data_IF_489543342403
#
_entry.id   IF_489543342403
#
_cell.length_a   1.000
_cell.length_b   1.000
_cell.length_c   1.000
_cell.angle_alpha   90.00
_cell.angle_beta   90.00
_cell.angle_gamma   90.00
#
_symmetry.space_group_name_H-M   'P 1'
#
loop_
_entity.id
_entity.type
_entity.pdbx_description
1 polymer ?
#
# COMPACT_ATOMS: atom_id res chain seq x y z
N UNK A 1 21.49 0.80 36.66
CA UNK A 1 21.97 0.15 35.97
C UNK A 1 20.93 -1.50 35.95
N UNK A 2 20.39 -1.95 36.64
CA UNK A 2 19.58 -3.28 36.74
C UNK A 2 18.82 -2.52 35.91
N UNK A 3 17.57 -1.67 35.96
CA UNK A 3 16.26 -1.10 34.92
C UNK A 3 16.17 -1.52 33.41
N UNK A 4 17.34 -1.32 33.13
CA UNK A 4 17.93 -1.42 31.83
C UNK A 4 17.39 -2.63 31.54
N UNK A 5 18.21 -3.75 32.30
CA UNK A 5 18.39 -4.76 31.30
C UNK A 5 17.24 -5.74 31.99
N UNK A 6 16.13 -5.07 32.62
CA UNK A 6 14.82 -6.33 32.88
C UNK A 6 14.20 -5.63 31.47
N UNK A 7 14.04 -4.42 31.44
CA UNK A 7 12.96 -3.72 30.19
C UNK A 7 13.41 -4.38 29.13
N UNK A 8 14.84 -4.71 28.78
CA UNK A 8 15.72 -5.29 26.98
C UNK A 8 15.37 -6.35 27.27
N UNK A 9 15.16 -7.66 28.25
CA UNK A 9 14.61 -8.92 28.68
C UNK A 9 13.41 -8.78 28.56
N UNK A 10 12.04 -8.05 28.97
CA UNK A 10 10.42 -7.61 28.75
C UNK A 10 10.26 -6.87 27.06
N UNK A 11 11.38 -6.35 26.53
CA UNK A 11 11.08 -5.95 25.18
C UNK A 11 10.97 -7.38 24.44
N UNK A 12 12.21 -8.51 24.31
CA UNK A 12 11.84 -10.07 23.61
C UNK A 12 11.39 -10.85 24.13
N UNK A 13 10.10 -10.57 25.15
CA UNK A 13 9.98 -12.37 25.55
C UNK A 13 8.38 -11.97 24.75
N UNK A 14 7.55 -13.30 24.26
CA UNK A 14 6.45 -12.96 23.93
C UNK A 14 5.18 -12.47 24.68
N UNK A 15 4.08 -12.00 24.08
CA UNK A 15 3.15 -11.14 24.90
C UNK A 15 2.71 -11.80 26.24
N UNK A 16 2.46 -13.33 25.77
CA UNK A 16 2.17 -14.41 27.08
C UNK A 16 3.01 -14.40 28.31
N UNK A 17 4.79 -14.94 27.68
CA UNK A 17 5.56 -15.04 28.66
C UNK A 17 5.69 -13.85 29.35
N UNK A 18 5.41 -12.30 28.63
CA UNK A 18 6.03 -11.30 29.44
C UNK A 18 4.27 -11.37 30.55
N UNK A 19 3.25 -11.39 30.66
CA UNK A 19 2.41 -11.68 30.95
C UNK A 19 2.31 -12.70 32.89
N UNK A 20 3.27 -13.97 32.15
CA UNK A 20 3.18 -14.80 33.08
C UNK A 20 4.49 -13.99 34.16
N UNK A 21 5.49 -13.47 33.79
CA UNK A 21 6.29 -13.05 34.48
C UNK A 21 6.17 -11.62 35.64
N UNK A 22 5.10 -10.76 34.72
CA UNK A 22 4.14 -9.82 35.59
C UNK A 22 3.17 -10.23 36.51
N UNK A 23 2.84 -11.50 36.23
CA UNK A 23 1.81 -12.13 37.08
C UNK A 23 2.37 -13.14 38.39
N UNK A 24 3.41 -13.49 37.97
CA UNK A 24 4.16 -13.85 38.95
C UNK A 24 5.05 -13.22 40.10
N UNK A 25 5.24 -11.85 39.65
CA UNK A 25 5.66 -10.91 40.70
C UNK A 25 4.40 -9.87 40.92
N UNK A 26 3.70 -9.88 41.51
CA UNK A 26 2.45 -8.91 41.10
C UNK A 26 3.13 -7.30 42.07
N UNK A 27 3.91 -7.75 43.40
CA UNK A 27 3.61 -6.19 43.63
C UNK A 27 5.16 -5.28 43.04
N UNK A 28 6.10 -6.41 41.77
CA UNK A 28 6.64 -5.58 41.15
C UNK A 28 5.83 -4.11 40.21
N UNK A 29 6.24 -2.88 40.69
CA UNK A 29 5.88 -1.88 40.13
C UNK A 29 7.04 -1.89 38.77
N UNK A 30 8.05 -1.79 38.58
CA UNK A 30 8.63 -2.38 37.43
C UNK A 30 8.63 -3.32 36.32
N UNK A 31 8.04 -4.38 36.79
CA UNK A 31 7.23 -5.16 36.07
C UNK A 31 6.05 -5.11 35.18
N UNK A 32 5.37 -4.13 36.30
CA UNK A 32 4.08 -3.89 35.56
C UNK A 32 4.52 -2.67 34.64
N UNK A 33 5.26 -1.84 34.68
CA UNK A 33 5.78 -0.65 33.49
C UNK A 33 6.57 -1.34 32.43
N UNK A 34 6.82 -2.54 32.74
CA UNK A 34 8.00 -2.94 31.68
C UNK A 34 6.37 -3.89 30.64
N UNK A 35 5.76 -4.71 31.06
CA UNK A 35 4.91 -4.80 30.40
C UNK A 35 3.79 -4.20 30.06
N UNK A 36 3.16 -3.06 30.54
CA UNK A 36 2.68 -1.58 29.91
C UNK A 36 2.93 -1.44 28.50
N UNK A 37 4.74 -1.17 29.12
CA UNK A 37 5.46 -0.90 27.62
C UNK A 37 5.44 -2.03 26.52
N UNK A 38 5.33 -3.46 27.11
CA UNK A 38 5.60 -4.14 26.03
C UNK A 38 4.53 -4.84 25.17
N UNK A 39 3.31 -4.18 25.93
CA UNK A 39 1.71 -4.39 25.26
C UNK A 39 1.01 -3.17 24.40
N UNK A 40 1.95 -2.18 24.66
CA UNK A 40 2.00 -1.00 23.66
C UNK A 40 2.33 -1.06 22.27
N UNK A 41 0.65 -1.23 21.69
CA UNK A 41 1.17 -0.86 20.11
C UNK A 41 2.17 -0.34 19.10
N UNK A 42 1.97 1.10 19.99
CA UNK A 42 2.51 2.37 19.08
C UNK A 42 3.76 2.25 18.86
N UNK A 43 4.71 1.64 19.58
CA UNK A 43 6.25 1.88 19.22
C UNK A 43 6.42 0.94 18.19
N UNK A 44 5.75 -0.48 18.15
CA UNK A 44 6.10 -1.51 17.16
C UNK A 44 5.76 -0.71 15.62
N UNK A 45 4.28 0.08 15.97
CA UNK A 45 4.22 0.50 14.73
C UNK A 45 4.75 1.70 13.82
N UNK A 46 5.76 2.38 15.21
CA UNK A 46 6.70 3.83 14.83
C UNK A 46 7.79 3.57 13.59
N UNK A 47 8.07 2.26 14.51
CA UNK A 47 9.50 1.92 12.85
C UNK A 47 8.97 1.80 11.59
N UNK A 48 7.98 1.42 11.20
CA UNK A 48 7.07 1.27 9.47
C UNK A 48 6.30 2.44 9.32
N UNK A 49 5.85 3.17 10.04
CA UNK A 49 4.89 3.97 9.79
C UNK A 49 4.39 5.77 10.46
N UNK A 50 4.28 6.72 10.18
CA UNK A 50 4.62 7.48 10.20
C UNK A 50 3.68 8.63 11.81
N UNK A 51 2.82 8.10 11.29
CA UNK A 51 1.46 8.11 12.21
C UNK A 51 0.85 7.23 12.92
N UNK A 52 1.40 6.50 13.64
CA UNK A 52 0.77 4.81 13.97
C UNK A 52 -0.89 5.24 14.86
N UNK A 53 -0.94 6.17 15.33
CA UNK A 53 -2.35 6.23 16.13
C UNK A 53 -2.93 6.52 14.85
N UNK A 54 -2.48 7.00 13.69
CA UNK A 54 -3.61 7.19 12.86
C UNK A 54 -4.37 6.42 12.42
N UNK A 55 -2.89 5.54 11.65
CA UNK A 55 -3.22 4.18 11.54
C UNK A 55 -3.77 3.16 12.25
N UNK A 56 -3.49 3.20 13.26
CA UNK A 56 -4.50 1.61 13.78
C UNK A 56 -6.32 2.50 14.31
N UNK A 57 -6.53 3.41 14.75
CA UNK A 57 -7.64 4.32 14.40
C UNK A 57 -8.46 4.03 13.33
N UNK A 58 -8.17 4.09 12.05
CA UNK A 58 -8.55 3.50 10.62
C UNK A 58 -8.87 2.33 10.49
N UNK A 59 -7.56 1.73 11.47
CA UNK A 59 -7.84 0.06 11.25
C UNK A 59 -9.38 -0.23 12.24
N UNK A 60 -9.32 0.19 13.24
CA UNK A 60 -10.59 0.22 14.03
C UNK A 60 -11.89 0.50 13.35
N UNK A 61 -11.99 1.71 12.67
CA UNK A 61 -12.92 2.29 12.11
C UNK A 61 -13.46 1.80 10.50
N UNK A 62 -12.51 0.91 9.97
CA UNK A 62 -12.76 0.65 8.86
C UNK A 62 -12.76 -1.27 9.03
N UNK A 63 -12.43 -1.94 10.74
CA UNK A 63 -12.66 -2.96 10.66
C UNK A 63 -11.42 -3.99 9.86
N UNK A 64 -10.22 -2.93 9.82
CA UNK A 64 -9.03 -3.69 9.56
C UNK A 64 -8.70 -4.26 10.02
N UNK A 65 -7.79 -5.63 9.86
CA UNK A 65 -6.94 -6.54 10.93
C UNK A 65 -5.87 -6.72 10.13
N UNK A 66 -4.60 -6.65 10.67
CA UNK A 66 -3.49 -6.88 10.70
C UNK A 66 -3.19 -8.55 10.77
N UNK A 67 -2.77 -8.65 9.82
CA UNK A 67 -2.23 -10.40 9.80
C UNK A 67 -0.81 -10.19 9.52
N UNK A 68 -0.28 -11.93 8.74
CA UNK A 68 1.03 -12.28 8.62
C UNK A 68 2.13 -12.28 9.70
N UNK A 69 3.48 -12.57 8.75
CA UNK A 69 4.65 -12.50 9.77
C UNK A 69 4.59 -11.20 10.47
N UNK A 70 4.81 -9.93 10.69
CA UNK A 70 4.65 -8.74 10.83
C UNK A 70 3.29 -8.81 11.96
N UNK A 71 2.27 -9.42 11.85
CA UNK A 71 1.84 -9.28 13.09
C UNK A 71 1.95 -10.11 14.07
N UNK A 72 2.41 -11.28 13.59
CA UNK A 72 3.28 -12.15 14.51
C UNK A 72 4.48 -12.13 15.27
N UNK A 73 4.97 -11.20 14.59
CA UNK A 73 6.53 -10.15 15.43
C UNK A 73 5.82 -9.66 16.54
N UNK A 74 4.67 -9.35 16.78
CA UNK A 74 4.16 -7.95 17.69
C UNK A 74 4.10 -8.86 18.73
N UNK A 75 3.15 -10.15 18.71
CA UNK A 75 2.98 -11.31 19.81
C UNK A 75 4.37 -12.05 19.75
N UNK A 76 5.29 -11.99 19.15
CA UNK A 76 6.32 -13.17 19.22
C UNK A 76 7.34 -12.08 18.96
N UNK A 77 8.15 -11.72 19.51
CA UNK A 77 9.77 -10.75 18.82
C UNK A 77 10.52 -11.71 18.13
N UNK A 78 11.48 -11.77 17.25
CA UNK A 78 12.06 -12.43 16.44
C UNK A 78 11.50 -13.74 15.92
N UNK A 79 10.26 -13.69 15.52
CA UNK A 79 9.24 -14.34 14.73
C UNK A 79 9.38 -14.34 13.01
N UNK A 80 9.62 -13.07 12.76
CA UNK A 80 9.48 -12.33 11.42
C UNK A 80 10.89 -11.73 10.77
N UNK A 81 11.09 -12.00 9.34
CA UNK A 81 11.93 -11.75 8.99
C UNK A 81 12.60 -10.04 8.74
N UNK A 82 13.29 -9.48 8.30
CA UNK A 82 13.26 -8.09 8.39
C UNK A 82 12.48 -7.43 6.82
N UNK A 83 12.33 -8.31 6.09
CA UNK A 83 11.97 -7.97 4.73
C UNK A 83 10.49 -8.68 4.66
N UNK A 84 10.13 -9.05 5.29
CA UNK A 84 8.78 -9.41 5.41
C UNK A 84 8.05 -8.42 5.09
N UNK A 85 6.74 -8.42 4.33
CA UNK A 85 5.45 -7.65 4.07
C UNK A 85 4.62 -7.08 5.10
N UNK A 86 3.72 -6.08 4.90
CA UNK A 86 2.94 -5.99 5.94
C UNK A 86 1.50 -6.39 5.27
N UNK A 87 0.61 -7.28 6.06
CA UNK A 87 -0.93 -7.65 5.12
C UNK A 87 -1.84 -7.11 5.82
N UNK A 88 -2.39 -6.28 5.78
CA UNK A 88 -3.84 -5.68 5.74
C UNK A 88 -4.77 -5.87 4.71
N UNK A 89 -5.56 -6.81 5.96
CA UNK A 89 -6.78 -7.44 4.91
C UNK A 89 -8.33 -6.12 5.93
N UNK A 90 -8.79 -5.92 4.88
CA UNK A 90 -10.14 -4.42 5.00
C UNK A 90 -11.12 -5.40 4.51
N UNK A 91 -12.36 -5.44 5.14
CA UNK A 91 -13.80 -5.37 4.73
C UNK A 91 -14.10 -4.81 2.97
N UNK A 92 -14.64 -5.73 2.94
CA UNK A 92 -15.06 -5.64 1.00
C UNK A 92 -16.24 -4.04 0.86
N UNK A 93 -15.93 -3.23 1.67
CA UNK A 93 -16.69 -1.98 1.92
C UNK A 93 -15.64 -1.47 1.02
N UNK A 94 -16.55 -0.20 0.32
CA UNK A 94 -15.60 0.90 -0.54
C UNK A 94 -15.26 1.61 0.20
N UNK A 95 -15.86 1.89 1.46
CA UNK A 95 -15.40 3.50 2.59
C UNK A 95 -14.48 3.01 3.02
N UNK A 96 -14.30 1.54 3.84
CA UNK A 96 -13.15 0.92 4.40
C UNK A 96 -12.12 0.69 3.44
N UNK A 97 -12.21 0.37 2.34
CA UNK A 97 -10.93 0.47 1.58
C UNK A 97 -10.39 1.47 1.37
N UNK A 98 -11.23 2.64 1.10
CA UNK A 98 -10.68 4.02 1.22
C UNK A 98 -10.29 4.85 2.35
N UNK A 99 -10.78 4.54 2.96
CA UNK A 99 -10.38 5.05 4.03
C UNK A 99 -9.49 4.71 4.77
N UNK A 100 -9.08 3.35 4.75
CA UNK A 100 -7.86 2.49 4.92
C UNK A 100 -6.41 2.84 4.09
N UNK A 101 -6.05 2.81 2.46
CA UNK A 101 -6.40 3.84 1.58
C UNK A 101 -5.43 4.69 2.28
N UNK A 102 -6.12 6.27 2.41
CA UNK A 102 -5.69 7.00 2.48
C UNK A 102 -5.09 7.09 4.09
N UNK A 103 -5.41 6.51 5.03
CA UNK A 103 -4.46 6.12 6.37
C UNK A 103 -3.34 5.54 6.21
N UNK A 104 -2.99 4.93 5.37
CA UNK A 104 -1.94 3.93 4.96
C UNK A 104 -1.11 5.19 4.39
N UNK A 105 -1.80 5.85 3.10
CA UNK A 105 -0.54 6.90 2.60
C UNK A 105 -0.59 8.07 3.48
N UNK A 106 -1.03 8.82 4.25
CA UNK A 106 -0.84 9.81 5.58
C UNK A 106 0.31 8.87 6.10
N UNK A 107 0.40 7.41 6.68
CA UNK A 107 1.31 7.05 7.50
C UNK A 107 2.44 6.90 6.43
N UNK A 108 2.70 7.33 5.45
CA UNK A 108 3.65 7.53 4.67
C UNK A 108 4.00 5.84 3.77
N UNK A 109 3.04 5.43 3.97
CA UNK A 109 2.80 3.82 2.47
C UNK A 109 2.98 4.96 1.11
N UNK A 110 3.74 4.82 0.03
CA UNK A 110 3.55 4.74 -1.28
C UNK A 110 3.24 3.73 -1.87
N UNK A 111 1.70 4.12 -2.52
CA UNK A 111 0.78 2.97 -3.20
C UNK A 111 2.34 2.70 -4.34
N UNK A 112 2.72 1.85 -4.81
CA UNK A 112 3.36 1.34 -6.06
C UNK A 112 2.92 1.34 -7.12
N UNK A 113 2.73 2.54 -7.65
CA UNK A 113 1.62 2.63 -8.87
C UNK A 113 2.23 2.63 -9.85
N UNK A 114 2.05 1.14 -10.82
CA UNK A 114 2.38 0.89 -12.55
C UNK A 114 1.72 1.99 -13.27
N UNK A 115 0.17 2.43 -12.82
CA UNK A 115 -0.98 3.58 -12.89
C UNK A 115 0.16 4.91 -12.82
N UNK A 116 0.94 5.36 -11.63
CA UNK A 116 1.27 6.37 -12.03
C UNK A 116 2.63 6.53 -12.74
N UNK A 117 3.27 5.65 -12.96
CA UNK A 117 4.06 5.22 -13.92
C UNK A 117 3.70 5.72 -15.27
N UNK A 118 2.68 5.26 -15.56
CA UNK A 118 1.98 5.13 -16.89
C UNK A 118 1.37 6.62 -17.01
N UNK A 119 0.74 7.61 -15.75
CA UNK A 119 -0.28 8.65 -15.79
C UNK A 119 1.71 9.76 -16.20
N UNK A 120 2.86 9.46 -15.49
CA UNK A 120 4.09 10.33 -15.61
C UNK A 120 4.01 10.22 -17.21
N UNK A 121 5.03 9.23 -17.68
CA UNK A 121 5.12 8.18 -18.97
C UNK A 121 4.15 9.37 -20.12
N UNK A 122 2.77 9.29 -19.82
CA UNK A 122 1.70 10.13 -20.70
C UNK A 122 2.08 11.53 -20.51
N UNK A 123 2.62 11.91 -19.63
CA UNK A 123 2.60 14.01 -19.28
C UNK A 123 3.95 13.84 -19.72
N UNK A 124 5.13 13.19 -19.55
CA UNK A 124 6.76 13.21 -20.24
C UNK A 124 6.34 13.13 -22.03
N UNK A 125 5.69 12.19 -22.27
CA UNK A 125 6.14 11.59 -23.51
C UNK A 125 4.79 11.46 -24.59
N UNK A 126 3.80 12.13 -23.89
CA UNK A 126 2.48 12.03 -24.59
C UNK A 126 1.84 10.79 -24.85
N UNK A 127 2.85 9.28 -24.62
CA UNK A 127 1.96 8.45 -24.90
C UNK A 127 2.94 7.70 -23.30
N UNK A 128 1.83 6.25 -23.17
CA UNK A 128 2.51 5.57 -22.31
C UNK A 128 1.75 3.77 -22.98
N UNK A 129 1.86 2.99 -21.98
CA UNK A 129 1.31 1.40 -21.99
C UNK A 129 0.55 1.08 -21.03
N UNK A 130 -0.75 0.48 -21.27
CA UNK A 130 -1.33 0.17 -20.05
C UNK A 130 -2.13 -1.13 -20.35
N UNK A 131 -1.85 -1.82 -18.98
CA UNK A 131 -2.87 -3.56 -19.11
C UNK A 131 -4.64 -2.78 -18.81
N UNK A 132 -5.17 -4.28 -19.44
CA UNK A 132 -6.17 -4.45 -19.24
C UNK A 132 -6.66 -3.98 -18.01
N UNK A 133 -6.40 -5.33 -16.91
CA UNK A 133 -6.51 -5.12 -15.77
C UNK A 133 -6.32 -4.24 -14.61
N UNK A 134 -5.34 -3.61 -15.40
CA UNK A 134 -5.29 -1.47 -14.38
C UNK A 134 -6.25 -1.22 -14.93
N UNK A 135 -6.75 -0.93 -16.07
CA UNK A 135 -7.99 -0.12 -16.58
C UNK A 135 -9.47 -0.53 -16.00
N UNK A 136 -9.49 -1.75 -16.04
CA UNK A 136 -10.55 -2.23 -15.24
C UNK A 136 -11.08 -1.90 -13.72
N UNK A 137 -9.37 -2.05 -13.30
CA UNK A 137 -9.10 -1.79 -11.49
C UNK A 137 -9.02 -0.05 -11.41
N UNK A 138 -8.88 0.89 -12.43
CA UNK A 138 -8.88 2.50 -12.07
C UNK A 138 -10.67 2.82 -12.57
N UNK A 139 -11.05 1.79 -13.35
CA UNK A 139 -12.74 2.05 -13.84
C UNK A 139 -13.67 1.80 -12.81
N UNK A 140 -13.12 0.80 -11.89
CA UNK A 140 -13.86 0.18 -10.83
C UNK A 140 -13.72 1.42 -9.81
N UNK A 141 -12.54 2.17 -9.03
CA UNK A 141 -12.42 3.09 -8.38
C UNK A 141 -13.25 4.37 -8.95
N UNK A 142 -12.74 4.49 -9.68
CA UNK A 142 -13.44 5.97 -10.49
C UNK A 142 -15.41 5.76 -10.57
N UNK A 143 -15.99 4.53 -10.96
CA UNK A 143 -17.12 4.22 -10.79
C UNK A 143 -18.01 3.91 -9.51
N UNK A 144 -16.66 3.84 -8.09
CA UNK A 144 -17.21 3.60 -7.43
C UNK A 144 -17.50 4.61 -6.34
N UNK A 145 -16.06 5.08 -6.03
CA UNK A 145 -15.06 6.18 -5.13
C UNK A 145 -15.91 7.92 -5.41
N UNK A 146 -16.45 7.74 -6.28
CA UNK A 146 -17.41 8.98 -7.07
C UNK A 146 -15.55 10.03 -7.44
N UNK A 147 -16.29 10.79 -8.48
CA UNK A 147 -15.20 11.95 -8.79
C UNK A 147 -14.35 12.45 -8.24
N UNK A 148 -14.56 13.31 -7.47
CA UNK A 148 -13.77 13.84 -6.42
C UNK A 148 -12.66 13.25 -5.53
N UNK A 149 -13.39 12.48 -5.23
CA UNK A 149 -12.68 11.01 -3.86
C UNK A 149 -11.55 10.09 -4.97
N UNK A 150 -11.82 10.17 -5.89
CA UNK A 150 -10.88 9.61 -6.95
C UNK A 150 -10.07 9.76 -7.78
N UNK A 151 -10.44 11.51 -7.86
CA UNK A 151 -9.02 12.45 -8.53
C UNK A 151 -8.43 13.00 -7.50
N UNK A 152 -8.58 12.68 -5.93
CA UNK A 152 -7.89 13.13 -5.08
C UNK A 152 -6.82 11.99 -4.78
N UNK A 153 -7.17 10.63 -4.90
CA UNK A 153 -6.33 9.40 -4.52
C UNK A 153 -5.83 8.74 -5.53
N UNK A 154 -5.82 8.46 -7.05
CA UNK A 154 -5.21 8.57 -8.32
C UNK A 154 -4.80 9.80 -8.89
N UNK A 155 -5.37 10.88 -8.18
CA UNK A 155 -4.56 12.04 -9.11
C UNK A 155 -5.72 11.98 -10.32
N UNK A 156 -5.72 13.73 -11.29
CA UNK A 156 -6.79 14.26 -12.01
C UNK A 156 -6.83 13.23 -13.69
N UNK A 157 -5.19 12.75 -13.63
CA UNK A 157 -4.33 12.29 -14.80
C UNK A 157 -5.34 10.33 -15.10
N UNK A 158 -5.20 10.08 -13.80
CA UNK A 158 -5.60 8.00 -13.90
C UNK A 158 -6.99 8.35 -14.08
N UNK A 159 -7.69 9.08 -13.42
CA UNK A 159 -8.66 9.01 -13.41
C UNK A 159 -9.52 9.76 -14.82
N UNK A 160 -8.66 10.57 -16.25
CA UNK A 160 -9.31 10.64 -17.33
C UNK A 160 -9.09 9.66 -17.92
N UNK A 161 -7.69 8.33 -17.76
CA UNK A 161 -7.81 7.68 -18.19
C UNK A 161 -8.86 6.14 -17.50
N UNK A 162 -9.12 6.77 -17.03
CA UNK A 162 -10.20 5.25 -16.26
C UNK A 162 -11.77 5.69 -17.31
N UNK A 163 -11.30 7.21 -17.06
CA UNK A 163 -12.91 7.67 -17.57
C UNK A 163 -13.03 7.21 -19.48
N UNK A 164 -11.86 7.77 -19.79
CA UNK A 164 -11.59 7.06 -21.38
C UNK A 164 -11.68 6.15 -21.99
N UNK A 165 -11.31 4.93 -20.84
CA UNK A 165 -11.83 3.61 -21.09
C UNK A 165 -13.28 2.91 -20.99
N UNK A 166 -14.15 3.65 -20.01
CA UNK A 166 -15.19 3.36 -19.47
C UNK A 166 -16.19 4.15 -20.11
N UNK A 167 -15.87 5.31 -21.46
CA UNK A 167 -16.70 5.79 -22.14
C UNK A 167 -16.76 4.55 -23.79
N UNK A 168 -16.09 3.71 -23.80
CA UNK A 168 -16.02 2.65 -25.13
C UNK A 168 -17.20 1.35 -24.69
N UNK A 169 -17.68 1.41 -25.78
CA UNK A 169 -18.71 0.53 -26.19
C UNK A 169 -18.35 -0.65 -26.57
N UNK A 170 -17.37 -0.80 -26.93
CA UNK A 170 -16.90 -2.12 -27.63
C UNK A 170 -16.03 -3.07 -26.43
N UNK A 171 -16.56 -4.05 -26.94
CA UNK A 171 -16.02 -5.70 -26.35
C UNK A 171 -14.28 -5.56 -26.76
N UNK A 172 -13.76 -5.20 -25.83
CA UNK A 172 -12.22 -5.39 -26.19
C UNK A 172 -11.91 -7.15 -25.65
N UNK A 173 -12.67 -8.20 -25.12
CA UNK A 173 -12.54 -9.34 -24.85
C UNK A 173 -11.34 -9.91 -25.01
N UNK A 174 -10.24 -9.78 -26.07
CA UNK A 174 -9.10 -10.50 -26.42
C UNK A 174 -8.21 -9.50 -26.63
N UNK A 175 -8.20 -8.36 -26.01
CA UNK A 175 -7.19 -7.24 -26.04
C UNK A 175 -6.60 -7.40 -24.60
N UNK A 176 -5.47 -7.17 -24.04
CA UNK A 176 -4.79 -7.23 -23.10
C UNK A 176 -4.21 -5.64 -22.46
N UNK A 177 -3.86 -5.56 -23.36
CA UNK A 177 -3.18 -3.99 -23.57
C UNK A 177 -3.10 -3.20 -24.68
N UNK A 178 -3.52 -1.94 -23.99
CA UNK A 178 -3.59 -0.61 -24.84
C UNK A 178 -2.36 0.43 -24.49
N UNK A 179 -1.79 0.99 -26.03
CA UNK A 179 -1.27 2.01 -26.01
C UNK A 179 -2.21 3.34 -25.28
N UNK A 180 -1.71 4.05 -24.40
CA UNK A 180 -2.43 5.51 -24.58
C UNK A 180 -1.78 6.60 -25.16
N UNK A 181 -2.54 7.26 -26.27
CA UNK A 181 -1.76 8.48 -26.46
C UNK A 181 -2.65 9.59 -26.46
N UNK A 182 -2.16 11.05 -26.17
CA UNK A 182 -2.48 12.12 -25.55
C UNK A 182 -2.61 13.01 -26.97
N UNK A 183 -3.41 13.55 -27.95
CA UNK A 183 -3.66 14.60 -28.99
C UNK A 183 -3.32 15.76 -28.55
N UNK A 184 -2.58 16.69 -29.66
CA UNK A 184 -2.63 18.20 -29.54
C UNK A 184 -3.86 18.78 -28.48
N UNK A 185 -5.33 18.46 -28.33
CA UNK A 185 -6.16 18.90 -28.15
C UNK A 185 -6.71 18.53 -26.13
N UNK A 186 -5.77 17.19 -26.06
CA UNK A 186 -5.31 17.03 -24.90
C UNK A 186 -6.37 15.44 -24.70
N UNK A 187 -7.02 15.30 -25.80
CA UNK A 187 -7.76 14.18 -25.25
C UNK A 187 -6.89 13.00 -25.27
N UNK A 188 -7.71 11.71 -24.76
CA UNK A 188 -6.71 10.37 -24.31
C UNK A 188 -7.74 9.51 -25.17
N UNK A 189 -6.34 9.18 -25.94
CA UNK A 189 -7.29 7.83 -27.26
C UNK A 189 -6.40 6.44 -26.63
N UNK A 190 -7.24 5.48 -26.31
CA UNK A 190 -6.17 4.29 -25.96
C UNK A 190 -6.57 2.95 -27.21
N UNK A 191 -5.36 2.51 -28.07
CA UNK A 191 -5.01 1.91 -28.99
C UNK A 191 -5.05 0.85 -28.49
N UNK A 192 -5.63 -0.69 -28.78
CA UNK A 192 -5.17 -1.31 -28.57
C UNK A 192 -4.08 -2.09 -29.29
N UNK A 193 -3.11 -2.62 -28.16
CA UNK A 193 -2.16 -3.62 -29.00
C UNK A 193 -2.68 -5.20 -29.24
N UNK A 194 -2.81 -5.36 -30.37
CA UNK A 194 -2.94 -6.73 -30.52
C UNK A 194 -1.92 -7.16 -30.31
N UNK A 195 -1.07 -8.52 -29.64
CA UNK A 195 0.11 -9.07 -30.02
C UNK A 195 0.04 -9.56 -31.64
N UNK A 196 1.42 -9.31 -31.91
CA UNK A 196 1.61 -9.64 -32.89
C UNK A 196 2.64 -10.66 -33.06
N UNK A 197 2.22 -12.21 -33.29
CA UNK A 197 2.98 -13.23 -33.19
C UNK A 197 4.54 -13.14 -33.46
N UNK A 198 5.15 -13.39 -32.39
CA UNK A 198 6.85 -13.61 -32.33
C UNK A 198 8.00 -13.73 -33.11
N UNK A 199 8.76 -12.61 -32.99
CA UNK A 199 10.11 -12.82 -32.53
C UNK A 199 10.58 -11.36 -31.82
N UNK A 200 10.52 -10.71 -30.81
CA UNK A 200 11.24 -10.10 -30.42
C UNK A 200 11.60 -10.20 -28.91
N UNK A 201 12.39 -9.84 -27.98
CA UNK A 201 12.25 -10.37 -26.63
C UNK A 201 11.80 -9.18 -25.74
N UNK A 202 10.56 -9.70 -25.12
CA UNK A 202 10.35 -8.86 -23.88
C UNK A 202 11.49 -7.54 -23.50
N UNK A 203 11.09 -6.66 -23.75
CA UNK A 203 11.12 -5.59 -22.85
C UNK A 203 10.31 -5.42 -21.41
N UNK A 204 10.69 -7.26 -20.61
CA UNK A 204 11.09 -7.19 -19.12
C UNK A 204 11.62 -5.95 -18.91
N UNK A 205 10.69 -4.85 -17.59
CA UNK A 205 11.55 -3.88 -16.76
C UNK A 205 12.75 -4.62 -16.29
N UNK A 206 13.80 -4.19 -16.99
CA UNK A 206 15.39 -4.38 -16.56
C UNK A 206 15.32 -3.01 -15.53
N UNK A 207 15.45 -3.58 -14.44
CA UNK A 207 15.82 -3.10 -13.31
C UNK A 207 17.15 -3.02 -13.96
N UNK A 208 17.92 -1.15 -13.88
CA UNK A 208 18.68 -0.24 -13.95
C UNK A 208 18.89 0.43 -12.85
N UNK A 209 20.05 1.00 -11.98
CA UNK A 209 20.37 0.82 -10.99
C UNK A 209 19.66 2.26 -10.58
N UNK A 210 19.73 2.62 -9.49
CA UNK A 210 18.90 3.85 -8.25
C UNK A 210 19.86 5.17 -8.04
N UNK A 211 20.43 5.39 -9.79
CA UNK A 211 21.39 6.75 -9.58
C UNK A 211 20.45 8.24 -10.06
N UNK A 212 19.01 7.86 -10.92
CA UNK A 212 18.25 8.42 -11.51
C UNK A 212 16.95 9.21 -11.01
N UNK A 213 16.85 8.89 -9.44
CA UNK A 213 15.34 9.47 -8.80
C UNK A 213 16.01 11.05 -7.71
N UNK A 214 17.23 12.13 -8.32
CA UNK A 214 17.22 13.23 -7.90
C UNK A 214 16.61 14.14 -8.33
N UNK A 215 15.69 14.41 -8.96
CA UNK A 215 15.32 15.71 -9.74
C UNK A 215 13.66 14.87 -10.18
N UNK A 216 12.93 15.28 -9.08
CA UNK A 216 11.42 15.34 -9.29
C UNK A 216 11.00 15.98 -7.93
N UNK A 217 11.29 17.14 -7.29
CA UNK A 217 10.76 18.03 -6.40
C UNK A 217 9.50 18.48 -6.52
#
# INVERSE_FOLDING_TARGET
MATGTVMEIMKKLSIGDALIMKNNFPQSGLLQACYDERINPVPYFQESFKHPMTLMSAMFDSGCILAGPRALEYFVPGSCHPYAEWDFFVPAYKESVFDMMNALHICGVNWNDDARTVACYLNDFGKATISRRMLETLATWTTNLGEQSASHLLGRRLCDIAHAYSQRTESFNDIQTFEINEDADGNLHLIPIRQVSVDEPFCGVKSRPQEALKECN
#
